data_IF_797766651637
#
_entry.id   IF_797766651637
#
_cell.length_a   1.000
_cell.length_b   1.000
_cell.length_c   1.000
_cell.angle_alpha   90.00
_cell.angle_beta   90.00
_cell.angle_gamma   90.00
#
_symmetry.space_group_name_H-M   'P 1'
#
loop_
_entity.id
_entity.type
_entity.pdbx_description
1 polymer ?
#
# COMPACT_ATOMS: atom_id res chain seq x y z
N UNK A 1 -32.51 13.34 -21.68
CA UNK A 1 -32.30 14.22 -20.11
C UNK A 1 -31.14 14.63 -19.88
N UNK A 2 -30.61 15.25 -18.85
CA UNK A 2 -29.37 15.66 -18.45
C UNK A 2 -29.47 15.66 -17.35
N UNK A 3 -28.34 15.69 -16.22
CA UNK A 3 -28.80 15.74 -14.54
C UNK A 3 -28.79 17.00 -14.16
N UNK A 4 -28.49 18.04 -14.50
CA UNK A 4 -28.62 19.40 -14.77
C UNK A 4 -30.24 20.00 -15.06
N UNK A 5 -30.70 19.58 -15.97
CA UNK A 5 -32.14 19.60 -16.43
C UNK A 5 -32.66 18.58 -14.93
N UNK A 6 -33.04 17.51 -14.62
CA UNK A 6 -32.86 16.52 -13.49
C UNK A 6 -32.98 17.17 -12.03
N UNK A 7 -32.01 17.98 -12.10
CA UNK A 7 -31.72 18.92 -10.56
C UNK A 7 -32.51 19.96 -10.50
N UNK A 8 -32.90 20.70 -11.96
CA UNK A 8 -33.57 22.08 -12.26
C UNK A 8 -34.76 21.42 -11.79
N UNK A 9 -35.76 19.97 -12.58
CA UNK A 9 -36.77 19.61 -12.06
C UNK A 9 -37.38 19.13 -11.08
N UNK A 10 -35.91 19.15 -10.19
CA UNK A 10 -36.43 18.89 -8.31
C UNK A 10 -36.62 19.68 -7.76
N UNK A 11 -35.98 20.98 -8.04
CA UNK A 11 -36.28 21.86 -7.59
C UNK A 11 -37.64 22.34 -7.53
N UNK A 12 -37.84 22.60 -8.87
CA UNK A 12 -39.93 23.07 -9.31
C UNK A 12 -40.46 22.73 -8.46
N UNK A 13 -40.08 21.22 -8.88
CA UNK A 13 -41.45 20.17 -7.99
C UNK A 13 -41.38 20.24 -6.38
N UNK A 14 -39.93 20.68 -5.63
CA UNK A 14 -40.18 20.50 -4.16
C UNK A 14 -40.64 22.22 -3.69
N UNK A 15 -40.50 23.28 -4.63
CA UNK A 15 -41.07 24.60 -4.43
C UNK A 15 -41.68 24.84 -5.16
N UNK A 16 -42.50 24.40 -6.46
CA UNK A 16 -44.02 24.34 -6.92
C UNK A 16 -44.07 25.77 -7.16
N UNK A 17 -42.58 26.64 -7.43
CA UNK A 17 -42.67 27.86 -7.88
C UNK A 17 -41.00 28.31 -8.73
N UNK A 18 -41.21 28.70 -9.88
CA UNK A 18 -40.12 28.98 -10.94
C UNK A 18 -39.15 29.84 -10.38
N UNK A 19 -39.85 31.14 -9.61
CA UNK A 19 -39.11 32.20 -9.50
C UNK A 19 -38.01 31.91 -7.91
N UNK A 20 -38.96 30.92 -7.44
CA UNK A 20 -38.16 30.29 -5.93
C UNK A 20 -37.21 29.28 -6.54
N UNK A 21 -37.58 28.46 -7.34
CA UNK A 21 -36.26 27.41 -7.91
C UNK A 21 -35.70 27.86 -8.56
N UNK A 22 -35.50 29.24 -9.56
CA UNK A 22 -34.29 29.72 -10.01
C UNK A 22 -33.38 30.62 -9.44
N UNK A 23 -33.92 31.16 -8.28
CA UNK A 23 -32.93 31.38 -6.75
C UNK A 23 -31.95 30.45 -6.73
N UNK A 24 -32.92 29.32 -6.46
CA UNK A 24 -32.24 28.29 -5.52
C UNK A 24 -30.87 27.59 -6.20
N UNK A 25 -31.28 27.52 -7.94
CA UNK A 25 -30.34 27.24 -8.45
C UNK A 25 -29.41 28.14 -9.66
N UNK A 26 -29.34 29.14 -8.72
CA UNK A 26 -28.63 30.83 -9.61
C UNK A 26 -29.20 30.54 -10.84
N UNK A 27 -30.06 30.22 -11.51
CA UNK A 27 -30.40 30.33 -12.97
C UNK A 27 -31.20 31.79 -13.33
N UNK A 28 -31.65 31.94 -14.37
CA UNK A 28 -32.73 32.84 -15.05
C UNK A 28 -33.97 32.13 -15.17
N UNK A 29 -35.04 32.90 -14.65
CA UNK A 29 -36.47 32.07 -14.93
C UNK A 29 -36.48 31.78 -16.25
N UNK A 30 -36.18 32.56 -17.30
CA UNK A 30 -36.48 31.75 -18.97
C UNK A 30 -35.40 30.53 -18.80
N UNK A 31 -34.06 30.51 -18.45
CA UNK A 31 -33.55 28.87 -18.20
C UNK A 31 -33.62 28.56 -17.90
N UNK A 32 -34.55 28.28 -16.73
CA UNK A 32 -35.15 27.11 -15.53
C UNK A 32 -36.20 26.79 -16.98
N UNK A 33 -36.94 27.47 -16.78
CA UNK A 33 -38.49 27.19 -17.87
C UNK A 33 -38.11 26.42 -19.45
N UNK A 34 -36.95 26.98 -20.27
CA UNK A 34 -36.16 26.28 -20.79
C UNK A 34 -35.88 24.56 -20.45
N UNK A 35 -34.73 24.65 -19.28
CA UNK A 35 -34.44 23.32 -19.34
C UNK A 35 -35.42 21.96 -18.71
N UNK A 36 -36.76 22.60 -18.18
CA UNK A 36 -37.68 22.17 -17.90
C UNK A 36 -38.34 21.58 -19.15
N UNK A 37 -38.92 22.54 -20.20
CA UNK A 37 -39.44 22.18 -21.23
C UNK A 37 -38.44 21.17 -21.70
N UNK A 38 -37.46 20.98 -22.28
CA UNK A 38 -36.53 20.34 -22.83
C UNK A 38 -36.22 19.03 -21.69
N UNK A 39 -36.08 19.10 -20.72
CA UNK A 39 -36.43 17.08 -20.32
C UNK A 39 -37.96 17.41 -20.44
N UNK A 40 -39.19 17.81 -20.27
CA UNK A 40 -40.39 16.99 -21.09
C UNK A 40 -40.31 16.62 -22.24
N UNK A 41 -39.30 17.30 -22.99
CA UNK A 41 -39.37 16.74 -24.46
C UNK A 41 -38.25 15.86 -24.34
N UNK A 42 -37.67 15.66 -23.90
CA UNK A 42 -36.68 14.35 -23.44
C UNK A 42 -37.28 13.34 -23.01
N UNK A 43 -38.19 13.05 -22.32
CA UNK A 43 -39.25 12.09 -21.91
C UNK A 43 -40.51 11.91 -22.43
N UNK A 44 -40.76 12.60 -23.57
CA UNK A 44 -41.94 12.59 -24.02
C UNK A 44 -43.09 12.59 -23.34
N UNK A 45 -43.44 13.80 -22.80
CA UNK A 45 -44.68 14.02 -21.65
C UNK A 45 -44.27 15.14 -20.30
N UNK A 46 -45.62 15.94 -20.24
CA UNK A 46 -45.42 16.75 -19.55
C UNK A 46 -45.17 16.36 -17.84
N UNK A 47 -44.48 16.89 -17.14
CA UNK A 47 -44.23 16.57 -15.79
C UNK A 47 -44.95 17.38 -14.85
N UNK A 48 -45.21 18.44 -15.31
CA UNK A 48 -45.74 19.93 -14.49
C UNK A 48 -47.07 20.53 -15.03
N UNK A 49 -47.90 20.52 -14.22
CA UNK A 49 -49.58 21.17 -15.06
C UNK A 49 -49.19 23.08 -14.30
N UNK A 50 -48.87 23.63 -14.76
CA UNK A 50 -49.13 24.63 -15.48
C UNK A 50 -50.10 25.61 -15.34
N UNK A 51 -50.66 26.52 -14.01
CA UNK A 51 -51.54 27.59 -14.80
C UNK A 51 -51.21 28.90 -14.13
N UNK A 52 -52.05 29.61 -14.40
CA UNK A 52 -51.54 30.94 -14.33
C UNK A 52 -51.70 31.49 -12.78
N UNK A 53 -52.45 30.36 -12.02
CA UNK A 53 -52.14 30.99 -10.47
C UNK A 53 -51.36 29.77 -9.64
N UNK A 54 -51.18 28.47 -10.62
CA UNK A 54 -50.09 27.30 -9.51
C UNK A 54 -49.34 26.45 -10.56
N UNK A 55 -48.27 25.99 -9.67
CA UNK A 55 -47.67 24.56 -10.85
C UNK A 55 -47.59 23.21 -9.11
N UNK A 56 -48.11 22.15 -10.50
CA UNK A 56 -48.49 21.06 -9.77
C UNK A 56 -47.66 19.84 -10.27
N UNK A 57 -47.22 19.02 -9.78
CA UNK A 57 -46.76 17.51 -10.74
C UNK A 57 -48.15 16.52 -11.18
N UNK A 58 -47.66 16.25 -12.56
CA UNK A 58 -48.51 15.31 -13.01
C UNK A 58 -48.35 13.90 -12.48
N UNK A 59 -48.91 12.72 -12.63
CA UNK A 59 -48.81 11.24 -11.92
C UNK A 59 -46.91 11.37 -12.61
N UNK A 60 -46.63 11.08 -13.72
CA UNK A 60 -45.20 10.88 -14.10
C UNK A 60 -44.46 11.92 -13.70
N UNK A 61 -44.34 12.84 -13.52
CA UNK A 61 -43.73 14.23 -12.66
C UNK A 61 -43.74 13.27 -11.56
N UNK A 62 -44.14 12.99 -10.42
CA UNK A 62 -44.32 12.35 -9.34
C UNK A 62 -43.66 11.32 -9.14
N UNK A 63 -44.19 10.50 -10.01
CA UNK A 63 -42.77 9.48 -9.96
C UNK A 63 -41.10 9.55 -10.69
N UNK A 64 -40.72 10.32 -11.33
CA UNK A 64 -39.95 11.15 -11.57
C UNK A 64 -39.17 11.72 -10.49
N UNK A 65 -39.74 12.44 -9.90
CA UNK A 65 -39.25 13.38 -8.65
C UNK A 65 -39.35 12.23 -7.76
N UNK A 66 -39.46 11.48 -7.32
CA UNK A 66 -39.73 10.19 -6.10
C UNK A 66 -37.64 9.40 -6.89
N UNK A 67 -37.94 9.08 -8.04
CA UNK A 67 -36.80 8.28 -8.44
C UNK A 67 -35.52 9.22 -8.46
N UNK A 68 -36.10 10.52 -9.15
CA UNK A 68 -34.89 11.03 -9.64
C UNK A 68 -34.26 11.97 -7.96
N UNK A 69 -34.81 12.37 -6.77
CA UNK A 69 -33.93 12.40 -5.95
C UNK A 69 -32.96 11.38 -5.53
N UNK A 70 -33.42 10.10 -5.55
CA UNK A 70 -32.47 8.86 -5.09
C UNK A 70 -30.98 9.21 -5.90
N UNK A 71 -31.47 9.06 -7.58
CA UNK A 71 -30.24 9.38 -8.53
C UNK A 71 -29.23 10.38 -8.08
N UNK A 72 -29.95 11.91 -7.88
CA UNK A 72 -29.62 12.87 -7.39
C UNK A 72 -28.51 12.56 -6.49
N UNK A 73 -29.28 11.98 -5.46
CA UNK A 73 -28.49 11.22 -3.98
C UNK A 73 -27.28 10.10 -4.21
N UNK A 74 -27.52 9.83 -4.36
CA UNK A 74 -26.44 8.98 -5.29
C UNK A 74 -25.15 9.18 -6.07
N UNK A 75 -25.51 10.41 -7.21
CA UNK A 75 -24.44 11.27 -7.95
C UNK A 75 -23.80 11.77 -6.69
N UNK A 76 -24.09 12.29 -6.14
CA UNK A 76 -23.69 13.45 -4.96
C UNK A 76 -22.69 12.73 -4.17
N UNK A 77 -23.16 11.71 -3.81
CA UNK A 77 -22.51 10.77 -3.11
C UNK A 77 -21.19 10.01 -3.90
N UNK A 78 -21.12 9.75 -4.49
CA UNK A 78 -20.58 9.64 -5.56
C UNK A 78 -19.15 10.57 -6.07
N UNK A 79 -19.58 11.52 -6.26
CA UNK A 79 -18.21 13.06 -6.34
C UNK A 79 -17.89 13.08 -4.93
N UNK A 80 -18.44 13.34 -3.91
CA UNK A 80 -18.08 13.17 -2.77
C UNK A 80 -17.02 12.27 -2.06
N UNK A 81 -17.47 11.47 -2.51
CA UNK A 81 -16.52 9.32 -2.40
C UNK A 81 -14.90 10.22 -3.49
N UNK A 82 -15.50 10.27 -4.19
CA UNK A 82 -14.02 10.82 -4.96
C UNK A 82 -13.07 12.05 -4.44
N UNK A 83 -13.64 13.32 -4.22
CA UNK A 83 -13.25 14.05 -3.85
C UNK A 83 -11.98 13.90 -2.22
N UNK A 84 -12.92 12.95 -1.47
CA UNK A 84 -12.48 12.51 -0.56
C UNK A 84 -10.93 11.39 -0.76
N UNK A 85 -11.29 10.54 -1.74
CA UNK A 85 -9.79 9.54 -2.33
C UNK A 85 -9.04 10.83 -2.89
N UNK A 86 -9.26 11.85 -3.71
CA UNK A 86 -7.92 12.62 -3.89
C UNK A 86 -7.54 13.43 -3.38
N UNK A 87 -8.70 14.03 -1.71
CA UNK A 87 -7.74 14.94 -1.11
C UNK A 87 -7.46 14.49 0.24
N UNK A 88 -6.71 12.67 -0.29
CA UNK A 88 -6.46 11.33 1.01
C UNK A 88 -7.42 11.56 2.69
N UNK A 89 -8.40 11.89 2.14
CA UNK A 89 -9.25 11.90 3.45
C UNK A 89 -9.34 10.11 3.71
N UNK A 90 -10.23 9.84 2.44
CA UNK A 90 -10.38 8.24 2.85
C UNK A 90 -9.62 7.41 1.47
N UNK A 91 -9.02 6.24 1.96
CA UNK A 91 -8.89 5.38 1.00
C UNK A 91 -7.95 4.07 1.84
N UNK A 92 -7.68 3.49 0.43
CA UNK A 92 -6.85 2.28 1.02
C UNK A 92 -5.10 1.83 0.63
N UNK A 93 -4.14 1.91 1.38
CA UNK A 93 -3.08 1.43 0.72
C UNK A 93 -2.61 0.03 0.73
N UNK A 94 -2.64 -0.91 -0.02
CA UNK A 94 -1.80 -2.05 -0.06
C UNK A 94 -0.35 -2.46 -0.44
N UNK A 95 0.17 -2.80 0.67
CA UNK A 95 1.51 -2.70 0.77
C UNK A 95 2.01 -4.43 0.63
N UNK A 96 2.94 -4.75 -0.07
CA UNK A 96 3.38 -6.44 0.37
C UNK A 96 4.98 -5.96 0.67
N UNK A 97 5.46 -6.79 1.84
CA UNK A 97 6.89 -6.67 2.23
C UNK A 97 7.32 -8.01 2.67
N UNK A 98 8.55 -8.14 2.61
CA UNK A 98 9.60 -9.06 3.26
C UNK A 98 9.44 -8.94 4.73
N UNK A 99 9.72 -10.26 5.31
CA UNK A 99 9.50 -10.31 6.77
C UNK A 99 10.38 -8.95 7.56
N UNK A 100 11.69 -9.14 7.35
CA UNK A 100 12.88 -8.16 7.67
C UNK A 100 12.55 -6.68 7.53
N UNK A 101 11.63 -6.45 6.65
CA UNK A 101 11.18 -5.12 6.27
C UNK A 101 9.78 -4.71 7.37
N UNK A 102 8.99 -6.14 7.03
CA UNK A 102 7.50 -5.96 7.73
C UNK A 102 7.57 -5.63 9.17
N UNK A 103 8.58 -6.42 9.71
CA UNK A 103 8.72 -6.49 11.28
C UNK A 103 9.01 -5.28 12.04
N UNK A 104 10.17 -4.57 11.13
CA UNK A 104 11.17 -3.68 11.73
C UNK A 104 11.29 -2.24 11.14
N UNK A 105 11.01 -1.78 9.90
CA UNK A 105 10.95 -0.55 9.43
C UNK A 105 9.67 -0.44 9.14
N UNK A 106 8.66 -1.04 8.30
CA UNK A 106 7.31 -1.01 7.78
C UNK A 106 5.98 0.11 9.09
N UNK A 107 6.26 -0.68 10.78
CA UNK A 107 5.69 0.03 11.40
C UNK A 107 5.76 1.59 11.59
N UNK A 108 7.12 1.97 11.92
CA UNK A 108 7.84 3.20 12.11
C UNK A 108 7.05 4.20 11.02
N UNK A 109 6.86 3.31 9.41
CA UNK A 109 6.69 4.23 8.51
C UNK A 109 5.23 4.25 8.27
N UNK A 110 4.43 3.38 8.54
CA UNK A 110 2.98 3.38 8.42
C UNK A 110 2.82 4.43 9.93
N UNK A 111 3.45 4.84 11.20
CA UNK A 111 3.05 5.65 12.44
C UNK A 111 3.46 6.90 11.19
N UNK A 112 4.40 7.51 10.72
CA UNK A 112 4.25 8.33 10.05
C UNK A 112 3.87 8.91 9.27
N UNK A 113 3.34 7.36 8.16
CA UNK A 113 2.19 7.96 7.19
C UNK A 113 0.84 8.35 8.21
N UNK A 114 0.19 7.55 8.95
CA UNK A 114 -1.14 8.11 9.43
C UNK A 114 -1.22 9.08 10.16
N UNK A 115 -0.07 9.66 10.31
CA UNK A 115 -0.40 11.26 11.06
C UNK A 115 -0.31 12.24 10.25
N UNK A 116 -0.31 12.14 8.75
CA UNK A 116 -0.72 12.81 7.92
C UNK A 116 -1.72 12.75 7.44
N UNK A 117 -2.10 10.98 7.31
CA UNK A 117 -3.25 10.89 6.22
C UNK A 117 -4.16 10.09 7.70
N UNK A 118 -4.80 10.59 8.30
CA UNK A 118 -5.35 9.32 9.60
C UNK A 118 -6.51 8.91 8.67
N UNK A 119 -7.41 9.31 7.66
CA UNK A 119 -8.24 8.21 7.56
C UNK A 119 -7.82 7.59 6.69
N UNK A 120 -6.75 7.16 5.95
CA UNK A 120 -6.33 6.26 4.87
C UNK A 120 -6.06 4.63 6.12
N UNK A 121 -6.67 3.79 5.46
CA UNK A 121 -6.49 2.12 5.90
C UNK A 121 -5.06 2.16 5.28
N UNK A 122 -4.16 1.11 5.94
CA UNK A 122 -3.27 0.27 5.51
C UNK A 122 -3.08 -1.08 5.62
N UNK A 123 -2.96 -1.78 4.60
CA UNK A 123 -3.18 -3.01 3.98
C UNK A 123 -1.91 -3.55 4.05
N UNK A 124 -1.29 -4.78 5.51
CA UNK A 124 0.28 -4.93 5.00
C UNK A 124 0.10 -6.73 4.77
N UNK A 125 0.77 -7.01 3.53
CA UNK A 125 1.00 -8.56 3.46
C UNK A 125 2.29 -8.47 3.30
N UNK A 126 2.50 -9.47 4.61
CA UNK A 126 4.05 -9.84 5.53
C UNK A 126 4.22 -11.19 4.95
N UNK A 127 4.51 -11.15 3.32
CA UNK A 127 5.39 -12.07 2.86
C UNK A 127 6.67 -12.19 2.37
N UNK A 128 7.01 -13.72 1.75
CA UNK A 128 8.63 -13.86 1.36
C UNK A 128 8.85 -12.81 0.41
N UNK A 129 9.69 -12.48 -0.38
CA UNK A 129 10.64 -11.67 -1.10
C UNK A 129 9.67 -11.72 -2.60
N UNK A 130 9.94 -13.42 -2.93
CA UNK A 130 9.32 -14.14 -4.15
C UNK A 130 7.82 -13.64 -4.18
N UNK A 131 7.11 -13.60 -3.38
CA UNK A 131 5.63 -13.34 -3.35
C UNK A 131 5.10 -11.80 -3.22
N UNK A 132 5.97 -11.05 -3.22
CA UNK A 132 6.15 -9.88 -3.06
C UNK A 132 6.16 -8.98 -4.14
N UNK A 133 6.83 -9.58 -5.10
CA UNK A 133 7.00 -9.47 -6.59
C UNK A 133 5.46 -9.98 -7.41
N UNK A 134 5.45 -10.99 -6.72
CA UNK A 134 4.23 -11.89 -7.79
C UNK A 134 2.96 -10.68 -7.21
N UNK A 135 3.00 -10.55 -6.13
CA UNK A 135 1.64 -9.68 -5.74
C UNK A 135 1.76 -8.49 -6.18
N UNK A 136 2.66 -7.32 -6.59
CA UNK A 136 2.98 -6.21 -7.39
C UNK A 136 2.87 -6.28 -8.86
N UNK A 137 3.16 -7.60 -9.55
CA UNK A 137 3.35 -7.79 -11.26
C UNK A 137 1.77 -8.21 -11.23
N UNK A 138 0.87 -9.29 -10.19
CA UNK A 138 -0.76 -9.41 -10.76
C UNK A 138 -1.55 -8.50 -9.85
N UNK A 139 -1.52 -7.01 -9.59
CA UNK A 139 -1.94 -6.31 -8.89
C UNK A 139 -2.55 -5.88 -7.95
N UNK A 140 -2.18 -7.07 -7.10
CA UNK A 140 -2.84 -7.29 -5.89
C UNK A 140 -2.62 -6.23 -5.18
N UNK A 141 -1.26 -5.85 -4.84
CA UNK A 141 -0.47 -4.64 -3.98
C UNK A 141 -0.34 -3.50 -4.68
N UNK A 142 -0.21 -2.07 -4.56
CA UNK A 142 0.61 -1.09 -5.40
C UNK A 142 2.03 -1.03 -4.67
N UNK A 143 2.40 -1.44 -3.55
CA UNK A 143 3.50 -0.78 -3.32
C UNK A 143 4.30 -2.79 -2.91
N UNK A 144 5.61 -2.59 -3.32
CA UNK A 144 6.09 -4.21 -2.55
C UNK A 144 7.64 -3.21 -2.27
N UNK A 145 7.91 -3.71 -0.80
CA UNK A 145 9.33 -3.82 -0.22
C UNK A 145 10.11 -5.27 -0.40
N UNK A 146 11.22 -5.37 -1.52
CA UNK A 146 11.88 -6.28 -1.78
C UNK A 146 13.36 -6.14 -1.39
N UNK A 147 14.07 -7.00 -1.59
CA UNK A 147 15.42 -6.58 -2.51
C UNK A 147 14.96 -6.87 -3.75
N UNK A 148 16.26 -6.21 -4.36
CA UNK A 148 16.68 -6.37 -5.95
C UNK A 148 15.98 -7.57 -6.62
N UNK A 149 14.79 -8.13 -6.87
CA UNK A 149 15.00 -9.23 -7.67
C UNK A 149 15.27 -9.50 -8.99
N UNK A 150 15.87 -10.69 -9.18
CA UNK A 150 16.77 -11.22 -10.19
C UNK A 150 15.52 -11.21 -11.65
N UNK A 151 16.24 -10.80 -12.82
CA UNK A 151 15.42 -11.00 -13.80
C UNK A 151 13.75 -9.89 -13.81
N UNK A 152 14.48 -8.61 -13.27
CA UNK A 152 13.15 -7.39 -13.35
C UNK A 152 12.81 -7.61 -15.01
N UNK A 153 11.20 -7.62 -15.22
CA UNK A 153 10.58 -7.73 -16.17
C UNK A 153 10.63 -6.23 -16.92
N UNK A 154 10.10 -6.04 -17.85
CA UNK A 154 9.98 -4.20 -18.84
C UNK A 154 8.69 -3.73 -17.91
N UNK A 155 8.09 -4.45 -17.37
CA UNK A 155 6.66 -4.11 -16.37
C UNK A 155 7.01 -3.17 -14.85
N UNK A 156 8.32 -4.03 -14.79
CA UNK A 156 8.63 -4.15 -12.82
C UNK A 156 9.24 -2.10 -13.08
N UNK A 157 9.17 -1.60 -12.22
CA UNK A 157 9.85 -0.61 -11.47
C UNK A 157 10.12 -0.68 -10.53
N UNK A 158 11.79 -0.29 -9.71
CA UNK A 158 12.49 -1.18 -8.82
C UNK A 158 12.96 0.26 -8.74
N UNK A 159 12.54 0.92 -7.40
CA UNK A 159 13.49 2.38 -7.00
C UNK A 159 13.98 2.04 -5.42
N UNK A 160 15.17 1.96 -5.82
CA UNK A 160 16.07 1.48 -4.71
C UNK A 160 16.05 2.77 -3.51
N UNK A 161 16.38 1.94 -1.51
CA UNK A 161 16.45 2.54 -0.83
C UNK A 161 17.45 2.85 -0.14
N UNK A 162 17.91 1.57 -0.20
CA UNK A 162 19.46 1.41 0.87
C UNK A 162 20.06 -0.11 0.29
N UNK A 163 21.97 -0.04 0.32
CA UNK A 163 21.98 -1.10 0.42
C UNK A 163 21.75 -2.01 1.79
N UNK A 164 21.88 -3.28 1.79
CA UNK A 164 21.90 -4.05 3.28
C UNK A 164 22.52 -5.05 3.61
N UNK A 165 23.46 -4.69 4.37
CA UNK A 165 24.66 -5.82 4.48
C UNK A 165 24.00 -6.93 5.79
N UNK A 166 24.92 -7.99 5.46
CA UNK A 166 24.00 -8.85 6.32
C UNK A 166 25.11 -9.50 7.15
N UNK A 167 24.70 -9.95 8.53
CA UNK A 167 25.05 -9.42 9.69
C UNK A 167 25.17 -10.91 10.21
N UNK A 168 26.40 -11.48 10.98
CA UNK A 168 26.45 -12.53 11.98
C UNK A 168 25.23 -12.77 13.27
N UNK A 169 24.60 -13.20 13.27
CA UNK A 169 23.90 -13.91 14.29
C UNK A 169 24.06 -14.60 15.56
N UNK A 170 24.56 -14.33 16.56
CA UNK A 170 25.40 -15.22 17.56
C UNK A 170 24.81 -15.29 19.31
N UNK A 171 25.20 -16.53 19.47
CA UNK A 171 25.07 -16.96 20.82
C UNK A 171 25.04 -15.82 21.91
N UNK A 172 24.83 -15.63 22.78
CA UNK A 172 25.07 -14.35 23.80
C UNK A 172 26.74 -15.19 24.24
N UNK A 173 26.94 -16.04 24.52
CA UNK A 173 28.07 -16.74 24.97
C UNK A 173 28.79 -17.28 23.65
N UNK A 174 28.85 -16.85 22.85
CA UNK A 174 29.96 -17.44 21.43
C UNK A 174 31.21 -16.36 21.59
N UNK A 175 32.22 -17.32 21.67
CA UNK A 175 33.77 -16.55 21.76
C UNK A 175 33.42 -15.56 20.75
N UNK A 176 32.69 -15.52 19.61
CA UNK A 176 33.25 -14.22 18.68
C UNK A 176 32.15 -13.05 18.57
N UNK A 177 31.31 -13.38 19.99
CA UNK A 177 29.86 -12.25 20.09
C UNK A 177 30.17 -10.44 20.27
N UNK A 178 32.07 -10.68 20.84
CA UNK A 178 32.46 -9.54 20.97
C UNK A 178 34.04 -9.36 20.37
N UNK A 179 33.66 -9.74 19.45
CA UNK A 179 34.57 -9.33 17.96
C UNK A 179 33.82 -7.86 17.30
N UNK A 180 34.92 -6.83 16.90
CA UNK A 180 34.36 -6.16 16.05
C UNK A 180 34.03 -6.70 14.50
N UNK A 181 34.23 -7.87 14.18
CA UNK A 181 33.65 -8.48 13.08
C UNK A 181 33.93 -9.79 13.01
N UNK A 182 33.27 -10.96 12.14
CA UNK A 182 34.03 -12.15 11.98
C UNK A 182 33.76 -12.47 10.68
N UNK A 183 34.40 -13.48 10.67
CA UNK A 183 34.36 -13.99 8.99
C UNK A 183 33.83 -15.73 9.31
N UNK A 184 33.30 -15.80 7.74
CA UNK A 184 32.76 -17.33 7.94
C UNK A 184 33.34 -18.62 7.89
N UNK A 185 35.03 -18.07 7.86
CA UNK A 185 35.61 -19.45 8.17
C UNK A 185 35.89 -19.47 9.97
N UNK A 186 35.38 -18.29 10.78
CA UNK A 186 35.57 -18.33 12.14
C UNK A 186 33.84 -18.95 12.59
N UNK A 187 33.09 -19.16 11.85
CA UNK A 187 31.74 -19.81 12.24
C UNK A 187 31.70 -21.00 11.75
N UNK A 188 32.80 -21.46 11.24
CA UNK A 188 32.46 -22.77 10.45
C UNK A 188 32.51 -24.47 11.01
N UNK A 189 33.11 -24.16 12.22
CA UNK A 189 32.71 -25.31 13.42
C UNK A 189 31.20 -25.16 14.11
N UNK A 190 30.67 -24.30 13.79
CA UNK A 190 29.09 -23.64 14.45
C UNK A 190 27.94 -24.46 13.56
N UNK A 191 27.07 -24.93 14.78
CA UNK A 191 25.83 -25.35 14.02
C UNK A 191 24.35 -24.29 13.15
N UNK A 192 24.82 -24.43 11.84
CA UNK A 192 24.25 -23.30 11.29
C UNK A 192 22.69 -23.03 11.34
N UNK A 193 21.66 -22.21 11.53
CA UNK A 193 20.51 -22.24 11.95
C UNK A 193 20.26 -20.97 10.58
N UNK A 194 19.55 -22.03 9.37
CA UNK A 194 18.60 -21.28 8.07
C UNK A 194 17.73 -20.88 8.14
N UNK A 195 16.69 -20.10 7.20
CA UNK A 195 15.75 -19.90 6.73
C UNK A 195 15.38 -20.90 5.79
N UNK A 196 14.47 -21.64 5.44
CA UNK A 196 13.89 -22.57 5.51
C UNK A 196 13.63 -21.84 3.40
N UNK A 197 13.83 -22.86 2.57
CA UNK A 197 13.30 -22.54 1.24
C UNK A 197 11.68 -21.98 1.14
N UNK A 198 11.18 -21.37 -0.10
CA UNK A 198 11.36 -19.87 -0.48
C UNK A 198 11.85 -18.88 0.22
N UNK A 199 13.44 -18.63 0.06
CA UNK A 199 13.88 -17.26 1.14
C UNK A 199 14.91 -16.72 0.37
N UNK A 200 14.92 -15.80 -0.62
CA UNK A 200 16.19 -14.99 -0.97
C UNK A 200 17.07 -14.77 -0.02
N UNK A 201 16.50 -14.73 1.02
CA UNK A 201 17.84 -14.58 1.93
C UNK A 201 19.04 -16.03 2.25
N UNK A 202 18.15 -16.82 2.13
CA UNK A 202 18.81 -18.11 1.98
C UNK A 202 19.62 -18.48 0.46
N UNK A 203 19.09 -17.86 -0.18
CA UNK A 203 19.47 -17.96 -1.94
C UNK A 203 20.64 -17.22 -1.67
N UNK A 204 20.78 -15.98 -1.66
CA UNK A 204 22.04 -15.50 -1.11
C UNK A 204 23.35 -15.57 -0.65
N UNK A 205 22.93 -16.03 0.98
CA UNK A 205 23.93 -16.49 1.84
C UNK A 205 24.50 -17.68 1.15
N UNK A 206 23.49 -19.02 0.46
CA UNK A 206 24.06 -20.02 -0.14
C UNK A 206 25.20 -19.78 -1.89
N UNK A 207 24.39 -18.84 -2.48
CA UNK A 207 25.32 -18.59 -3.67
C UNK A 207 26.73 -17.79 -3.09
N UNK A 208 26.61 -16.77 -2.35
CA UNK A 208 27.56 -16.41 -1.87
C UNK A 208 28.51 -17.31 -1.28
N UNK A 209 28.57 -17.92 -0.50
CA UNK A 209 29.39 -18.98 0.28
C UNK A 209 29.71 -20.16 -0.42
N UNK A 210 29.35 -20.79 -1.76
CA UNK A 210 29.26 -21.43 -3.34
C UNK A 210 30.75 -20.94 -4.00
N UNK A 211 30.51 -19.74 -4.62
CA UNK A 211 31.15 -18.60 -4.62
C UNK A 211 32.20 -18.54 -4.36
N UNK A 212 32.46 -18.41 -3.07
CA UNK A 212 33.95 -18.54 -2.10
C UNK A 212 34.75 -19.87 -1.75
N UNK A 213 33.39 -20.78 -2.52
CA UNK A 213 34.40 -22.53 -2.06
C UNK A 213 34.47 -22.54 -0.55
N UNK A 214 33.03 -22.18 -0.17
CA UNK A 214 32.42 -22.29 1.84
C UNK A 214 31.86 -22.74 1.76
N UNK A 215 31.75 -24.36 2.26
CA UNK A 215 30.58 -25.22 2.57
C UNK A 215 29.65 -24.41 3.22
N UNK A 216 28.45 -24.72 3.23
CA UNK A 216 27.40 -24.39 4.34
C UNK A 216 26.69 -25.70 4.98
N UNK A 217 26.55 -26.43 5.91
CA UNK A 217 25.79 -27.65 6.83
C UNK A 217 25.18 -26.89 7.43
N UNK A 218 23.79 -27.15 7.31
CA UNK A 218 22.71 -26.71 8.08
C UNK A 218 21.96 -27.63 8.66
N UNK A 219 22.32 -26.88 10.31
CA UNK A 219 21.85 -28.29 11.20
C UNK A 219 20.13 -27.74 11.75
N UNK A 220 19.67 -26.98 11.27
CA UNK A 220 18.47 -26.68 11.65
C UNK A 220 17.90 -25.43 10.85
N UNK A 221 16.41 -25.72 10.14
CA UNK A 221 16.00 -24.20 9.35
C UNK A 221 14.67 -23.69 10.26
N UNK A 222 14.06 -22.89 9.40
CA UNK A 222 13.00 -22.14 10.26
C UNK A 222 12.22 -21.00 8.58
N UNK A 223 11.05 -21.04 8.93
CA UNK A 223 10.46 -20.14 8.03
C UNK A 223 10.52 -18.56 8.72
N UNK A 224 10.66 -18.78 10.34
CA UNK A 224 10.52 -17.52 10.87
C UNK A 224 11.72 -16.81 10.97
N UNK A 225 12.35 -15.64 10.59
CA UNK A 225 13.18 -14.75 11.16
C UNK A 225 13.28 -14.55 12.70
N UNK A 226 11.91 -14.32 13.24
CA UNK A 226 12.18 -14.62 14.65
C UNK A 226 11.99 -15.89 15.45
N UNK A 227 11.67 -16.86 14.34
CA UNK A 227 11.94 -18.18 15.41
C UNK A 227 13.44 -18.48 14.90
N UNK A 228 14.58 -18.28 13.97
CA UNK A 228 15.58 -18.30 14.14
C UNK A 228 16.11 -17.54 14.56
N UNK A 229 15.96 -16.40 15.11
CA UNK A 229 16.45 -15.30 15.97
C UNK A 229 16.47 -15.82 17.54
N UNK A 230 15.36 -17.01 17.94
CA UNK A 230 15.17 -17.45 19.15
C UNK A 230 16.08 -18.77 19.36
N UNK A 231 16.19 -19.23 18.60
CA UNK A 231 16.77 -20.37 18.39
C UNK A 231 18.06 -20.21 18.78
N UNK A 232 18.96 -18.93 18.03
CA UNK A 232 20.69 -18.80 18.32
C UNK A 232 20.53 -18.22 19.94
N UNK A 233 19.26 -17.23 19.81
CA UNK A 233 19.37 -17.05 21.72
C UNK A 233 19.51 -17.80 22.45
N UNK A 234 18.84 -18.67 22.37
CA UNK A 234 18.66 -20.06 23.31
C UNK A 234 20.57 -21.00 22.96
N UNK A 235 20.96 -20.42 22.11
CA UNK A 235 22.38 -21.55 21.85
C UNK A 235 22.38 -22.77 21.19
N UNK A 236 21.34 -22.66 20.64
CA UNK A 236 21.20 -24.15 19.28
C UNK A 236 22.15 -23.81 18.04
N UNK A 237 23.30 -22.76 17.88
CA UNK A 237 23.46 -22.54 16.86
C UNK A 237 23.85 -20.97 16.65
N UNK A 238 24.62 -20.64 15.07
CA UNK A 238 24.74 -19.20 14.47
C UNK A 238 23.59 -19.14 13.26
N UNK A 239 23.86 -18.08 12.73
CA UNK A 239 23.03 -17.53 11.75
C UNK A 239 23.39 -16.56 11.09
N UNK A 240 22.78 -16.02 10.28
CA UNK A 240 23.42 -14.86 9.55
C UNK A 240 21.89 -14.16 9.03
N UNK A 241 21.40 -13.07 9.06
CA UNK A 241 20.19 -12.26 8.82
C UNK A 241 20.52 -10.55 8.19
N UNK A 242 19.41 -10.54 7.51
CA UNK A 242 19.86 -8.42 6.81
C UNK A 242 20.02 -7.90 7.92
N UNK A 243 20.86 -6.80 8.03
CA UNK A 243 20.83 -6.12 9.09
C UNK A 243 19.75 -5.44 9.28
N UNK A 244 18.55 -4.92 8.64
CA UNK A 244 17.19 -4.64 9.14
C UNK A 244 16.78 -5.45 10.25
N UNK A 245 17.48 -6.64 10.54
CA UNK A 245 16.16 -7.59 11.48
C UNK A 245 17.37 -7.37 12.93
N UNK A 246 18.40 -6.61 12.79
CA UNK A 246 19.37 -6.24 13.71
C UNK A 246 18.45 -6.21 15.21
N UNK A 247 17.37 -5.58 15.33
CA UNK A 247 16.77 -5.47 16.85
C UNK A 247 16.15 -6.60 17.06
N UNK A 248 15.21 -7.04 15.90
CA UNK A 248 14.80 -8.25 16.39
C UNK A 248 15.30 -9.51 16.94
N UNK A 249 16.42 -9.55 16.41
CA UNK A 249 17.37 -10.65 16.68
C UNK A 249 17.97 -10.02 18.30
N UNK A 250 18.43 -8.99 18.53
CA UNK A 250 18.76 -8.59 19.72
C UNK A 250 18.04 -8.87 21.25
N UNK A 251 16.52 -8.59 20.46
CA UNK A 251 15.05 -8.52 21.11
C UNK A 251 15.12 -10.31 21.64
N UNK A 252 15.51 -11.17 20.35
CA UNK A 252 15.13 -12.30 20.82
C UNK A 252 16.33 -12.85 21.60
N UNK A 253 17.44 -12.21 22.18
CA UNK A 253 18.55 -12.88 22.78
C UNK A 253 19.94 -13.35 22.37
N UNK A 254 19.96 -12.85 20.92
CA UNK A 254 21.49 -13.08 20.44
C UNK A 254 22.27 -11.84 20.34
N UNK A 255 23.59 -12.24 19.61
CA UNK A 255 24.12 -10.77 19.45
C UNK A 255 24.59 -10.48 18.33
N UNK A 256 25.04 -9.73 17.73
CA UNK A 256 24.98 -9.25 16.38
C UNK A 256 26.13 -8.77 16.04
N UNK A 257 27.33 -8.97 14.79
CA UNK A 257 28.91 -8.44 14.88
C UNK A 257 28.43 -8.72 13.53
N UNK A 258 29.40 -7.90 12.69
CA UNK A 258 29.30 -7.78 11.20
C UNK A 258 30.18 -8.68 10.48
N UNK A 259 29.50 -9.26 9.14
CA UNK A 259 30.06 -10.50 8.69
C UNK A 259 30.98 -9.63 8.02
N UNK A 260 32.55 -10.87 7.52
CA UNK A 260 33.67 -10.26 6.69
C UNK A 260 33.75 -11.25 5.96
N UNK A 261 34.68 -11.60 5.17
CA UNK A 261 35.27 -12.63 4.28
C UNK A 261 34.22 -13.93 3.74
N UNK A 262 33.06 -13.84 2.59
CA UNK A 262 32.67 -12.96 2.03
C UNK A 262 31.29 -11.75 2.58
N UNK A 263 31.52 -10.16 2.45
CA UNK A 263 30.50 -9.72 3.03
C UNK A 263 29.20 -9.77 1.68
N UNK A 264 28.06 -10.02 2.65
CA UNK A 264 26.97 -10.60 1.37
C UNK A 264 25.87 -9.14 1.52
N UNK A 265 25.80 -9.02 0.61
CA UNK A 265 24.66 -7.51 0.51
C UNK A 265 23.38 -7.39 -0.61
N UNK A 266 22.32 -6.72 -0.34
CA UNK A 266 21.67 -6.56 -0.67
C UNK A 266 20.84 -5.17 -1.07
N UNK A 267 20.19 -5.10 -2.10
CA UNK A 267 19.74 -3.69 -2.55
C UNK A 267 18.19 -3.86 -2.13
N UNK A 268 17.96 -2.78 -1.46
CA UNK A 268 16.67 -3.11 -0.48
C UNK A 268 15.88 -2.05 -1.45
N UNK A 269 14.86 -1.94 -2.31
CA UNK A 269 13.64 -0.80 -2.43
C UNK A 269 12.43 -1.45 -2.75
N UNK A 270 11.43 -0.49 -3.25
CA UNK A 270 10.46 -0.40 -3.71
C UNK A 270 10.13 -0.86 -4.82
N UNK A 271 9.07 -1.49 -5.13
CA UNK A 271 9.09 -2.63 -6.57
C UNK A 271 7.42 -1.88 -6.69
N UNK A 272 7.18 -1.40 -8.23
CA UNK A 272 6.20 -0.99 -8.41
C UNK A 272 5.82 -1.86 -9.39
N UNK A 273 4.52 -1.75 -10.18
CA UNK A 273 4.08 -1.83 -11.81
C UNK A 273 4.40 -0.19 -12.68
N UNK A 274 5.23 -0.22 -13.65
CA UNK A 274 4.97 0.92 -14.19
C UNK A 274 4.05 1.02 -15.49
N UNK A 275 3.38 0.30 -15.71
CA UNK A 275 1.99 0.16 -16.51
C UNK A 275 0.61 0.28 -15.63
N UNK A 276 0.90 1.09 -14.00
CA UNK A 276 -0.13 1.01 -13.22
C UNK A 276 0.32 2.48 -12.61
N UNK A 277 -0.21 3.62 -12.63
CA UNK A 277 0.22 4.76 -11.96
C UNK A 277 -0.57 4.38 -10.39
N UNK A 278 0.12 4.95 -9.40
CA UNK A 278 -0.18 4.54 -7.78
C UNK A 278 -1.38 5.59 -7.34
N UNK A 279 -2.50 4.95 -7.02
CA UNK A 279 -3.23 5.70 -6.36
C UNK A 279 -2.42 7.08 -5.59
N UNK A 280 -3.48 7.91 -5.39
CA UNK A 280 -3.15 8.95 -4.38
C UNK A 280 -2.50 8.46 -3.04
N UNK A 281 -3.05 7.69 -2.65
CA UNK A 281 -2.96 6.97 -1.14
C UNK A 281 -1.43 6.58 -1.48
N UNK A 282 -1.35 5.47 -2.81
CA UNK A 282 -0.46 4.70 -3.45
C UNK A 282 0.88 5.48 -3.33
N UNK A 283 0.57 6.41 -3.44
CA UNK A 283 2.13 7.50 -3.80
C UNK A 283 2.51 8.55 -2.49
N UNK A 284 1.46 8.62 -1.86
CA UNK A 284 1.71 8.77 -0.54
C UNK A 284 2.70 8.71 0.41
N UNK A 285 1.77 7.13 0.33
CA UNK A 285 2.91 5.86 1.35
C UNK A 285 4.19 6.23 0.77
N UNK A 286 4.38 5.87 -0.75
CA UNK A 286 6.01 5.66 -1.20
C UNK A 286 6.67 6.73 -1.05
N UNK A 287 6.25 7.92 -0.86
CA UNK A 287 7.08 9.13 -1.13
C UNK A 287 7.14 9.21 1.11
N UNK A 288 6.17 8.89 2.07
CA UNK A 288 6.40 8.60 2.90
C UNK A 288 8.12 7.31 3.01
N UNK A 289 7.85 6.74 2.21
CA UNK A 289 9.03 5.37 2.35
C UNK A 289 10.23 6.19 2.02
N UNK A 290 10.37 6.65 0.44
CA UNK A 290 11.56 7.37 0.44
C UNK A 290 12.12 8.48 1.14
N UNK A 291 11.35 8.98 1.83
CA UNK A 291 11.61 10.25 2.49
C UNK A 291 12.54 9.63 4.07
N UNK A 292 11.97 8.29 4.82
CA UNK A 292 12.90 7.62 5.64
C UNK A 292 13.77 7.14 5.48
N UNK A 293 14.53 6.89 4.53
CA UNK A 293 15.73 6.50 3.81
C UNK A 293 16.56 7.44 3.25
N UNK A 294 15.96 8.19 2.69
CA UNK A 294 17.05 9.65 2.22
C UNK A 294 17.56 10.55 3.32
N UNK A 295 16.61 10.23 4.34
CA UNK A 295 17.25 11.33 5.89
C UNK A 295 18.22 10.22 6.40
N UNK A 296 18.68 8.83 6.24
CA UNK A 296 19.63 8.16 6.90
C UNK A 296 20.76 7.97 5.99
N UNK A 297 20.81 8.35 4.64
CA UNK A 297 22.06 8.85 4.03
C UNK A 297 22.50 10.26 3.95
#
# INVERSE_FOLDING_TARGET
MTLRQLKAFLVVAQTLNFAEASKKMFMSQPAMSLAIKSLEESVGGQLLVRTTRAVSLTPEGKALYERGRRLVAEWDAMEEAMRQRFALERGLVSIAAMPSFAANQLPDIIARFRQRHPGINVQVNDVVAEETVELVRGGKVELGVTFRPEGLLEQDQFTPLCVDQFVAVLPPQHPASEYDSVSWQQLSGDEFIALQRPSMVRVKIEETLSAAGIPLDVAFDSHQLATVGRMVGAGLGVSVAPSLCRQQMLDAGARIVPLNNPVIESELGVLTKRSHELSAAGQAMFDVILHCFSARS
#
